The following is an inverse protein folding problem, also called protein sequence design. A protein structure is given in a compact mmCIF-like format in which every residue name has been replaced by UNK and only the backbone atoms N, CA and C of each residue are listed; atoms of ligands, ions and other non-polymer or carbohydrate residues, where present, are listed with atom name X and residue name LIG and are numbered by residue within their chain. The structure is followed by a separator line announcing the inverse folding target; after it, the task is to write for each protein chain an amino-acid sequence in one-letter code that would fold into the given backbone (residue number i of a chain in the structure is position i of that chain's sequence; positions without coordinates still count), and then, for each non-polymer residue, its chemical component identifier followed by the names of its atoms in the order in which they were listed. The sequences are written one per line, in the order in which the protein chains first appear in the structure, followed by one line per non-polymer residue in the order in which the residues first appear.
data_IF_706105385471
#
_entry.id   IF_706105385471
#
_cell.length_a   1.000
_cell.length_b   1.000
_cell.length_c   1.000
_cell.angle_alpha   90.00
_cell.angle_beta   90.00
_cell.angle_gamma   90.00
#
_symmetry.space_group_name_H-M   'P 1'
#
loop_
_entity.id
_entity.type
_entity.pdbx_description
1 polymer ?
#
# COMPACT_ATOMS: atom_id res chain seq x y z
N UNK A 1 -33.27 8.92 -20.50
CA UNK A 1 -33.17 8.22 -19.26
C UNK A 1 -32.45 6.45 -19.77
N UNK A 2 -31.92 6.73 -21.17
CA UNK A 2 -31.18 5.39 -21.43
C UNK A 2 -30.00 5.20 -20.73
N UNK A 3 -29.14 6.77 -20.73
CA UNK A 3 -27.77 6.86 -19.90
C UNK A 3 -27.93 6.19 -18.57
N UNK A 4 -29.08 6.89 -17.30
CA UNK A 4 -28.97 6.34 -15.85
C UNK A 4 -29.26 5.03 -16.31
N UNK A 5 -29.66 4.23 -16.86
CA UNK A 5 -30.42 3.28 -16.41
C UNK A 5 -29.37 1.99 -17.02
N UNK A 6 -28.16 2.15 -17.64
CA UNK A 6 -26.92 1.93 -18.04
C UNK A 6 -26.06 2.00 -16.71
N UNK A 7 -26.08 2.22 -15.90
CA UNK A 7 -25.14 3.25 -15.00
C UNK A 7 -25.96 2.47 -13.10
N UNK A 8 -24.63 1.95 -12.31
CA UNK A 8 -25.41 1.91 -10.94
C UNK A 8 -25.77 3.42 -10.27
N UNK A 9 -27.18 3.70 -9.74
CA UNK A 9 -27.59 4.37 -9.40
C UNK A 9 -26.89 4.24 -8.01
N UNK A 10 -26.82 5.39 -7.09
CA UNK A 10 -26.57 5.87 -5.52
C UNK A 10 -27.65 6.93 -5.12
N UNK A 11 -28.53 6.97 -4.46
CA UNK A 11 -29.53 7.78 -4.36
C UNK A 11 -29.11 8.33 -3.05
N UNK A 12 -29.21 9.52 -2.70
CA UNK A 12 -29.16 10.67 -1.76
C UNK A 12 -30.36 11.63 -1.62
N UNK A 13 -31.10 10.79 -0.10
CA UNK A 13 -32.49 12.14 0.07
C UNK A 13 -32.25 13.15 0.95
N UNK A 14 -32.29 14.24 0.43
CA UNK A 14 -32.05 15.50 1.01
C UNK A 14 -33.45 15.16 1.52
N UNK A 15 -33.71 15.81 3.15
CA UNK A 15 -34.55 16.61 3.66
C UNK A 15 -34.94 17.77 4.17
N UNK A 16 -36.39 18.68 4.17
CA UNK A 16 -35.90 19.96 4.68
C UNK A 16 -36.02 19.84 6.13
N UNK A 17 -35.61 20.54 6.65
CA UNK A 17 -36.12 20.02 8.39
C UNK A 17 -37.03 21.15 9.02
N UNK A 18 -37.12 22.38 8.07
CA UNK A 18 -37.77 23.49 8.59
C UNK A 18 -37.98 24.61 7.37
N UNK A 19 -39.09 25.01 7.03
CA UNK A 19 -39.47 26.34 6.40
C UNK A 19 -38.81 27.68 6.53
N UNK A 20 -38.50 27.84 7.85
CA UNK A 20 -37.91 29.32 8.19
C UNK A 20 -36.43 28.97 8.12
N UNK A 21 -36.16 27.87 7.24
CA UNK A 21 -34.37 28.19 6.98
C UNK A 21 -33.47 28.34 8.14
N UNK A 22 -33.62 28.14 9.68
CA UNK A 22 -33.27 28.03 10.92
C UNK A 22 -32.76 26.70 10.59
N UNK A 23 -31.18 27.15 11.10
CA UNK A 23 -30.26 25.88 11.45
C UNK A 23 -30.61 25.20 13.28
N UNK A 24 -30.87 23.95 13.44
CA UNK A 24 -31.20 23.64 14.57
C UNK A 24 -32.40 23.35 14.59
N UNK A 25 -33.10 23.73 14.08
CA UNK A 25 -34.92 23.43 14.35
C UNK A 25 -35.52 22.80 13.17
N UNK A 26 -35.75 21.59 13.74
CA UNK A 26 -37.06 20.56 12.60
C UNK A 26 -38.47 20.39 13.41
N UNK A 27 -39.06 20.64 11.88
CA UNK A 27 -40.72 20.37 12.11
C UNK A 27 -41.02 18.90 11.92
N UNK A 28 -41.69 18.22 12.84
CA UNK A 28 -41.57 16.70 12.57
C UNK A 28 -42.71 16.28 12.04
N UNK A 29 -43.88 17.27 11.19
CA UNK A 29 -44.70 16.90 10.89
C UNK A 29 -44.29 17.02 9.33
N UNK A 30 -43.54 18.19 8.83
CA UNK A 30 -43.26 18.17 7.22
C UNK A 30 -42.33 17.15 7.26
N UNK A 31 -41.37 16.54 8.47
CA UNK A 31 -40.27 15.70 7.75
C UNK A 31 -40.76 14.14 7.54
N UNK A 32 -42.03 13.78 8.24
CA UNK A 32 -42.68 12.73 8.41
C UNK A 32 -43.60 12.93 7.63
N UNK A 33 -44.26 13.63 7.00
CA UNK A 33 -44.79 13.81 5.69
C UNK A 33 -43.51 13.34 3.88
N UNK A 34 -42.35 14.19 4.21
CA UNK A 34 -41.58 13.89 3.40
C UNK A 34 -40.83 12.59 3.35
N UNK A 35 -40.86 11.65 4.27
CA UNK A 35 -40.65 10.57 4.82
C UNK A 35 -41.29 9.39 3.63
N UNK A 36 -42.51 9.87 4.40
CA UNK A 36 -43.96 9.26 3.25
C UNK A 36 -43.72 9.08 1.73
N UNK A 37 -43.70 10.40 1.59
CA UNK A 37 -44.12 10.47 0.04
C UNK A 37 -42.67 10.09 -0.21
N UNK A 38 -41.62 10.38 0.03
CA UNK A 38 -40.36 9.48 -0.07
C UNK A 38 -40.25 8.22 -0.35
N UNK A 39 -40.87 7.28 0.47
CA UNK A 39 -41.16 5.78 0.37
C UNK A 39 -39.65 5.62 0.90
N UNK A 40 -39.50 6.93 2.15
CA UNK A 40 -38.04 6.02 2.60
C UNK A 40 -38.39 4.64 4.18
N UNK A 41 -39.10 4.98 4.28
CA UNK A 41 -39.62 3.53 4.78
C UNK A 41 -40.10 2.08 4.58
N UNK A 42 -40.53 2.04 2.74
CA UNK A 42 -40.81 1.27 2.05
C UNK A 42 -39.57 0.91 1.92
N UNK A 43 -38.49 2.08 1.48
CA UNK A 43 -37.11 1.64 0.92
C UNK A 43 -36.50 0.85 1.85
N UNK A 44 -36.30 1.01 2.95
CA UNK A 44 -35.37 0.44 3.94
C UNK A 44 -36.18 -0.85 4.67
N UNK A 45 -37.49 -1.02 4.79
CA UNK A 45 -37.85 -2.25 4.33
C UNK A 45 -37.42 -3.67 3.60
N UNK A 46 -37.15 -2.75 2.17
CA UNK A 46 -37.02 -3.60 1.03
C UNK A 46 -35.54 -3.67 1.35
N UNK A 47 -34.62 -2.95 2.38
CA UNK A 47 -32.85 -3.11 2.58
C UNK A 47 -33.00 -4.08 3.00
N UNK A 48 -34.05 -4.29 4.20
CA UNK A 48 -33.81 -5.61 5.55
C UNK A 48 -34.17 -7.08 5.21
N UNK A 49 -35.18 -6.77 3.96
CA UNK A 49 -35.50 -8.49 3.81
C UNK A 49 -34.87 -8.20 2.94
N UNK A 50 -34.85 -7.68 1.71
CA UNK A 50 -33.27 -7.95 0.83
C UNK A 50 -32.13 -8.87 0.84
N UNK A 51 -31.18 -8.37 -0.13
CA UNK A 51 -30.11 -8.66 0.07
C UNK A 51 -29.60 -7.49 -0.98
N UNK A 52 -28.72 -6.36 0.23
CA UNK A 52 -29.00 -5.10 -0.80
C UNK A 52 -26.99 -5.50 -1.51
N UNK A 53 -26.29 -6.29 -1.26
CA UNK A 53 -24.78 -6.65 -1.69
C UNK A 53 -24.85 -7.73 -2.74
N UNK A 54 -24.24 -7.77 -3.72
CA UNK A 54 -24.23 -8.60 -4.67
C UNK A 54 -23.12 -8.34 -5.41
N UNK A 55 -22.02 -9.77 -5.32
CA UNK A 55 -20.86 -9.48 -5.53
C UNK A 55 -20.43 -11.16 -6.72
N UNK A 56 -20.51 -11.50 -7.59
CA UNK A 56 -20.12 -11.94 -8.77
C UNK A 56 -18.95 -13.25 -7.80
N UNK A 57 -19.37 -14.65 -8.20
CA UNK A 57 -18.64 -15.31 -7.22
C UNK A 57 -16.89 -15.22 -7.62
N UNK A 58 -16.75 -15.23 -8.85
CA UNK A 58 -14.99 -15.12 -8.84
C UNK A 58 -14.58 -13.89 -7.77
N UNK A 59 -15.03 -12.88 -7.99
CA UNK A 59 -14.60 -11.33 -6.76
C UNK A 59 -15.05 -12.02 -5.71
N UNK A 60 -16.36 -12.68 -5.20
CA UNK A 60 -15.81 -13.13 -3.91
C UNK A 60 -15.02 -14.17 -3.57
N UNK A 61 -14.80 -15.29 -4.26
CA UNK A 61 -13.47 -15.64 -4.47
C UNK A 61 -12.11 -15.45 -4.27
N UNK A 62 -12.13 -14.49 -5.20
CA UNK A 62 -10.34 -13.72 -5.04
C UNK A 62 -10.52 -12.61 -4.02
N UNK A 63 -11.48 -12.52 -3.46
CA UNK A 63 -11.42 -11.48 -2.41
C UNK A 63 -11.32 -12.32 -1.09
N UNK A 64 -11.80 -12.93 -0.60
CA UNK A 64 -12.60 -14.29 0.63
C UNK A 64 -11.55 -15.74 0.41
N UNK A 65 -10.54 -15.86 -0.41
CA UNK A 65 -10.50 -17.24 -0.54
C UNK A 65 -9.26 -17.48 0.98
N UNK A 66 -8.67 -16.06 1.21
CA UNK A 66 -7.47 -15.78 2.33
C UNK A 66 -8.21 -16.01 3.67
N UNK A 67 -9.29 -16.05 3.86
CA UNK A 67 -10.25 -16.50 5.17
C UNK A 67 -10.32 -18.18 5.21
N UNK A 68 -10.63 -18.43 4.17
CA UNK A 68 -10.77 -19.75 3.89
C UNK A 68 -9.84 -20.77 3.01
N UNK A 69 -8.49 -21.48 3.93
CA UNK A 69 -7.62 -21.38 3.45
C UNK A 69 -7.51 -22.96 3.53
N UNK A 70 -6.63 -24.02 2.15
CA UNK A 70 -6.71 -24.87 2.01
C UNK A 70 -8.42 -25.90 1.69
N UNK A 71 -9.47 -24.90 1.55
CA UNK A 71 -10.91 -25.89 0.93
C UNK A 71 -10.93 -25.65 -0.44
N UNK A 72 -10.48 -24.38 -1.40
CA UNK A 72 -10.66 -24.97 -2.18
C UNK A 72 -9.31 -25.47 -3.02
N UNK A 73 -9.05 -26.60 -3.59
CA UNK A 73 -7.88 -27.30 -4.14
C UNK A 73 -7.14 -26.31 -5.32
N UNK A 74 -5.79 -26.68 -5.42
CA UNK A 74 -5.50 -26.18 -6.57
C UNK A 74 -5.56 -26.47 -7.92
N UNK A 75 -6.38 -25.76 -8.64
CA UNK A 75 -7.09 -25.91 -10.19
C UNK A 75 -7.95 -25.07 -10.21
N UNK A 76 -8.56 -25.62 -11.11
CA UNK A 76 -9.89 -25.18 -12.31
C UNK A 76 -11.25 -25.61 -10.67
N UNK A 77 -12.09 -24.20 -10.88
CA UNK A 77 -13.60 -25.03 -9.99
C UNK A 77 -14.06 -23.76 -10.65
N UNK A 78 -15.24 -24.29 -10.51
CA UNK A 78 -17.14 -23.47 -10.71
C UNK A 78 -16.96 -23.00 -9.60
N UNK A 79 -17.23 -21.59 -9.77
CA UNK A 79 -17.23 -20.25 -9.57
C UNK A 79 -18.28 -20.81 -8.21
N UNK A 80 -19.93 -21.02 -8.46
CA UNK A 80 -20.79 -21.68 -7.23
C UNK A 80 -20.44 -22.32 -6.32
N UNK A 81 -19.97 -24.06 -6.60
CA UNK A 81 -19.16 -24.36 -5.99
C UNK A 81 -17.77 -23.99 -5.32
N UNK A 82 -17.14 -23.46 -5.52
CA UNK A 82 -15.95 -23.17 -4.94
C UNK A 82 -16.94 -21.79 -3.47
N UNK A 83 -17.87 -20.99 -3.93
CA UNK A 83 -18.44 -20.23 -2.84
C UNK A 83 -19.50 -20.63 -1.66
N UNK A 84 -19.71 -22.37 -2.37
CA UNK A 84 -20.50 -23.02 -1.54
C UNK A 84 -19.72 -23.63 -0.30
N UNK A 85 -18.14 -23.67 -0.75
CA UNK A 85 -17.50 -24.32 0.37
C UNK A 85 -16.96 -23.48 1.18
N UNK A 86 -16.97 -22.05 0.70
CA UNK A 86 -16.32 -21.24 1.27
C UNK A 86 -17.56 -20.30 2.18
N UNK A 87 -18.23 -20.19 1.86
CA UNK A 87 -19.58 -19.83 3.02
C UNK A 87 -19.75 -21.33 3.84
N UNK A 88 -19.82 -22.57 3.38
CA UNK A 88 -19.88 -23.41 4.72
C UNK A 88 -18.85 -23.71 5.61
N UNK A 89 -17.34 -23.31 5.15
CA UNK A 89 -16.16 -23.08 5.93
C UNK A 89 -16.39 -21.97 6.80
N UNK A 90 -16.82 -20.71 6.27
CA UNK A 90 -17.13 -19.57 6.89
C UNK A 90 -18.30 -19.89 8.05
N UNK A 91 -18.77 -21.01 7.95
CA UNK A 91 -20.28 -20.88 8.86
C UNK A 91 -21.12 -20.03 8.72
N UNK A 92 -20.98 -19.40 8.08
CA UNK A 92 -22.33 -18.31 7.50
C UNK A 92 -23.69 -18.92 7.74
N UNK A 93 -24.34 -17.87 8.84
CA UNK A 93 -26.22 -18.67 8.71
C UNK A 93 -26.68 -18.37 7.17
N UNK A 94 -27.29 -19.09 6.96
CA UNK A 94 -28.08 -19.52 5.86
C UNK A 94 -29.10 -18.06 5.49
N UNK A 95 -29.64 -17.43 6.11
CA UNK A 95 -30.29 -16.60 6.56
C UNK A 95 -29.81 -15.43 5.97
N UNK A 96 -28.27 -15.02 6.12
CA UNK A 96 -27.42 -14.20 6.10
C UNK A 96 -27.22 -13.98 4.35
N UNK A 97 -27.16 -14.46 3.97
CA UNK A 97 -26.65 -15.31 1.98
C UNK A 97 -27.70 -15.70 1.35
N UNK A 98 -27.28 -15.68 0.05
CA UNK A 98 -28.43 -16.55 -0.90
C UNK A 98 -27.59 -16.51 -2.20
N UNK A 99 -27.17 -17.84 -2.43
CA UNK A 99 -26.57 -17.78 -3.96
C UNK A 99 -27.33 -18.23 -5.27
N UNK A 100 -27.27 -17.11 -6.19
CA UNK A 100 -27.69 -17.42 -7.19
C UNK A 100 -27.26 -17.82 -8.20
N UNK A 101 -27.42 -17.49 -9.68
CA UNK A 101 -26.66 -18.00 -10.75
C UNK A 101 -25.22 -17.72 -10.97
N UNK A 102 -24.61 -16.66 -10.78
CA UNK A 102 -23.40 -15.74 -11.09
C UNK A 102 -23.23 -14.64 -9.97
N UNK A 103 -23.97 -14.71 -8.79
CA UNK A 103 -23.50 -13.69 -7.80
C UNK A 103 -24.15 -14.37 -6.42
N UNK A 104 -23.02 -13.75 -5.13
CA UNK A 104 -23.81 -14.45 -4.26
C UNK A 104 -24.26 -12.75 -3.57
N UNK A 105 -25.49 -12.98 -2.85
CA UNK A 105 -26.33 -11.92 -2.43
C UNK A 105 -26.31 -12.22 -1.07
N UNK A 106 -25.90 -10.67 -0.20
CA UNK A 106 -25.66 -11.22 1.16
C UNK A 106 -26.55 -10.01 1.91
N UNK A 107 -26.82 -9.69 2.91
CA UNK A 107 -27.69 -9.07 4.00
C UNK A 107 -26.86 -7.74 4.05
N UNK A 108 -27.52 -6.97 4.46
CA UNK A 108 -26.44 -5.63 5.41
C UNK A 108 -25.63 -6.07 6.17
N UNK A 109 -24.00 -5.74 6.49
CA UNK A 109 -22.99 -6.01 7.47
C UNK A 109 -22.43 -6.74 7.82
N UNK A 110 -23.10 -8.04 6.51
CA UNK A 110 -22.14 -9.25 6.26
C UNK A 110 -20.58 -9.07 5.62
N UNK A 111 -21.09 -8.13 4.78
CA UNK A 111 -19.85 -8.29 3.81
C UNK A 111 -19.04 -7.44 4.42
N UNK A 112 -19.02 -6.35 5.46
CA UNK A 112 -18.12 -5.57 6.16
C UNK A 112 -17.24 -6.11 7.29
N UNK A 113 -17.94 -7.21 8.08
CA UNK A 113 -17.05 -8.42 9.04
C UNK A 113 -16.57 -9.00 7.95
N UNK A 114 -16.58 -10.17 7.08
CA UNK A 114 -16.32 -10.35 6.13
C UNK A 114 -14.46 -9.56 5.42
N UNK A 115 -14.81 -8.27 5.67
CA UNK A 115 -13.39 -7.78 5.04
C UNK A 115 -12.96 -6.79 6.77
N UNK A 116 -13.82 -6.85 7.96
CA UNK A 116 -12.87 -6.94 9.20
C UNK A 116 -11.99 -7.87 9.24
N UNK A 117 -12.49 -9.26 9.29
CA UNK A 117 -11.58 -10.67 9.35
C UNK A 117 -10.79 -10.45 8.52
N UNK A 118 -10.70 -10.21 7.30
CA UNK A 118 -9.59 -10.23 6.33
C UNK A 118 -8.48 -9.49 6.56
N UNK A 119 -9.23 -8.39 7.01
CA UNK A 119 -8.12 -6.91 7.35
C UNK A 119 -7.14 -7.74 8.57
N UNK A 120 -7.82 -8.18 9.46
CA UNK A 120 -7.67 -8.93 10.70
C UNK A 120 -5.99 -9.73 10.30
N UNK A 121 -6.46 -10.93 8.97
CA UNK A 121 -5.60 -11.57 8.94
C UNK A 121 -4.22 -10.89 8.10
N UNK A 122 -4.69 -10.20 6.86
CA UNK A 122 -3.92 -9.21 6.26
C UNK A 122 -2.87 -8.36 6.98
N UNK A 123 -3.10 -7.65 8.28
CA UNK A 123 -2.38 -7.09 8.66
C UNK A 123 -1.08 -7.89 9.71
N UNK A 124 -1.30 -9.25 10.01
CA UNK A 124 0.15 -9.95 10.21
C UNK A 124 0.68 -10.13 9.55
N UNK A 125 0.58 -10.54 7.95
CA UNK A 125 1.19 -10.58 6.86
C UNK A 125 2.03 -9.05 6.50
N UNK A 126 1.23 -8.06 6.36
CA UNK A 126 1.94 -7.20 5.93
C UNK A 126 2.74 -6.69 7.13
N UNK A 127 2.66 -7.09 8.51
CA UNK A 127 3.76 -6.18 9.13
C UNK A 127 4.89 -7.57 9.33
N UNK A 128 4.89 -8.68 8.83
CA UNK A 128 6.16 -8.92 8.76
C UNK A 128 6.83 -8.65 7.27
N UNK A 129 5.80 -8.62 6.39
CA UNK A 129 6.36 -8.14 5.03
C UNK A 129 7.51 -6.40 5.09
N UNK A 130 6.53 -5.91 5.96
CA UNK A 130 6.99 -4.76 6.59
C UNK A 130 8.53 -4.60 7.26
N UNK A 131 8.52 -5.58 8.08
CA UNK A 131 9.53 -5.73 8.65
C UNK A 131 10.72 -6.55 8.67
N UNK A 132 10.95 -7.16 7.02
CA UNK A 132 11.58 -7.71 6.41
C UNK A 132 12.17 -6.02 5.59
N UNK A 133 11.33 -5.57 4.49
CA UNK A 133 11.98 -4.71 3.77
C UNK A 133 12.63 -3.68 4.46
N UNK A 134 11.81 -3.08 6.19
CA UNK A 134 12.76 -2.13 7.21
C UNK A 134 14.09 -2.90 7.47
N UNK A 135 14.27 -3.97 7.57
CA UNK A 135 15.77 -4.88 8.03
C UNK A 135 16.58 -4.51 6.92
N UNK A 136 15.98 -4.82 5.63
CA UNK A 136 16.84 -4.72 4.33
C UNK A 136 16.94 -3.14 4.03
N UNK A 137 16.81 -2.34 4.37
CA UNK A 137 16.83 -1.02 4.19
C UNK A 137 17.92 -0.38 5.40
N UNK A 138 17.69 -0.67 6.53
CA UNK A 138 18.35 -0.92 7.66
C UNK A 138 19.75 -1.40 7.48
N UNK A 139 20.37 -2.68 6.97
CA UNK A 139 21.25 -2.86 6.61
C UNK A 139 22.16 -2.55 5.71
N UNK A 140 21.19 -1.83 4.89
CA UNK A 140 22.30 -1.48 3.93
C UNK A 140 22.49 0.27 4.23
N UNK A 141 22.15 0.64 5.15
CA UNK A 141 22.09 2.44 5.48
C UNK A 141 23.48 2.19 6.20
N UNK A 142 23.30 0.80 7.58
CA UNK A 142 24.48 0.52 8.55
C UNK A 142 25.98 0.19 7.26
N UNK A 143 25.98 -0.37 6.70
CA UNK A 143 27.04 -0.82 5.21
C UNK A 143 27.42 0.64 5.11
N UNK A 144 26.81 0.95 4.40
CA UNK A 144 27.31 2.67 4.20
C UNK A 144 27.46 3.83 4.96
N UNK A 145 26.74 3.77 6.25
CA UNK A 145 27.29 4.01 7.69
C UNK A 145 29.19 4.22 7.95
N UNK A 146 29.17 2.39 7.99
CA UNK A 146 30.34 1.65 8.21
C UNK A 146 31.74 2.71 7.11
N UNK A 147 31.34 2.61 6.36
CA UNK A 147 32.34 2.61 5.14
C UNK A 147 32.50 4.46 5.28
N UNK A 148 31.13 5.15 5.63
CA UNK A 148 31.37 6.45 5.76
C UNK A 148 32.67 6.95 7.08
N UNK A 149 32.30 6.12 8.04
CA UNK A 149 32.91 6.69 9.18
C UNK A 149 34.59 5.77 9.32
N UNK A 150 34.47 4.75 8.43
CA UNK A 150 35.72 4.22 7.90
C UNK A 150 36.96 5.74 7.27
N UNK A 151 36.88 5.76 6.53
CA UNK A 151 37.00 7.12 5.37
C UNK A 151 37.10 8.40 6.05
N UNK A 152 36.07 8.52 7.26
CA UNK A 152 36.16 10.10 7.97
C UNK A 152 37.72 9.54 9.03
N UNK A 153 37.98 8.44 9.50
CA UNK A 153 38.86 8.15 10.55
C UNK A 153 40.04 8.04 9.38
N UNK A 154 40.28 7.75 7.81
CA UNK A 154 41.48 7.88 7.11
C UNK A 154 41.53 8.83 7.03
N UNK A 155 41.19 10.04 6.66
CA UNK A 155 40.54 11.31 6.36
C UNK A 155 41.52 11.87 7.92
N UNK A 156 40.76 11.93 8.75
CA UNK A 156 41.07 13.07 9.83
C UNK A 156 43.07 12.23 10.42
N UNK A 157 43.09 10.91 9.98
CA UNK A 157 44.34 10.63 10.29
C UNK A 157 45.87 11.25 9.39
N UNK A 158 45.15 11.10 8.15
CA UNK A 158 46.48 12.05 7.53
C UNK A 158 45.92 12.97 7.15
N UNK A 159 45.05 14.02 7.96
CA UNK A 159 45.19 15.34 8.27
C UNK A 159 46.27 15.55 9.05
N UNK A 160 45.35 14.92 10.50
CA UNK A 160 46.54 15.10 11.77
C UNK A 160 48.45 14.81 10.96
N UNK A 161 48.03 13.84 10.23
CA UNK A 161 50.11 13.46 9.92
C UNK A 161 50.43 14.61 9.34
N UNK A 162 49.19 15.35 7.98
CA UNK A 162 49.83 17.06 7.11
C UNK A 162 50.21 17.68 8.12
N UNK A 163 49.10 17.95 9.12
CA UNK A 163 49.31 19.33 10.19
C UNK A 163 51.07 19.10 10.61
N UNK A 164 51.11 17.69 11.11
CA UNK A 164 52.46 17.83 11.32
C UNK A 164 54.12 17.59 10.82
N UNK A 165 53.99 17.36 9.17
CA UNK A 165 54.31 17.84 8.07
C UNK A 165 54.91 18.82 7.65
N UNK A 166 53.70 19.31 7.42
CA UNK A 166 53.35 20.40 6.65
C UNK A 166 54.92 21.99 7.24
N UNK A 167 55.06 21.98 8.36
CA UNK A 167 55.77 23.05 9.11
C UNK A 167 57.32 22.03 9.17
N UNK A 168 57.29 21.04 8.72
CA UNK A 168 58.50 20.35 9.37
C UNK A 168 60.13 20.78 7.56
N UNK A 169 61.19 21.44 7.94
CA UNK A 169 61.86 22.10 7.09
C UNK A 169 62.28 20.73 6.20
N UNK A 170 62.63 19.61 6.52
CA UNK A 170 62.74 18.32 5.16
C UNK A 170 61.72 18.53 3.95
N UNK A 171 60.53 18.06 4.79
CA UNK A 171 59.21 18.27 3.95
C UNK A 171 59.23 19.40 2.95
N UNK A 172 59.64 20.76 3.36
CA UNK A 172 59.07 21.79 2.90
C UNK A 172 60.13 21.87 1.71
N UNK A 173 61.85 21.12 1.80
CA UNK A 173 62.62 21.41 0.85
C UNK A 173 62.38 19.90 -0.22
N UNK A 174 61.85 18.91 0.23
CA UNK A 174 61.27 17.66 -0.78
C UNK A 174 59.72 18.60 -1.80
N UNK A 175 59.08 19.11 -0.99
CA UNK A 175 57.68 19.61 -2.21
C UNK A 175 58.48 20.82 -2.84
N UNK A 176 59.46 21.64 -2.93
CA UNK A 176 59.70 22.38 -3.58
C UNK A 176 60.74 21.51 -5.02
N UNK A 177 61.92 20.92 -4.35
CA UNK A 177 62.62 20.22 -5.33
C UNK A 177 61.88 18.75 -6.25
N UNK A 178 60.72 18.21 -5.50
CA UNK A 178 60.27 17.21 -6.13
C UNK A 178 59.58 17.48 -7.39
N UNK A 179 58.80 18.72 -7.52
CA UNK A 179 58.66 18.90 -9.16
C UNK A 179 59.16 19.60 -10.14
N UNK A 180 60.67 19.67 -9.84
CA UNK A 180 61.88 20.03 -11.02
C UNK A 180 62.35 18.41 -11.54
N UNK A 181 62.23 17.49 -10.62
CA UNK A 181 62.64 16.26 -10.88
C UNK A 181 61.71 15.44 -11.59
N UNK A 182 60.69 16.34 -12.55
CA UNK A 182 59.68 15.42 -13.34
C UNK A 182 60.25 14.50 -14.22
N UNK A 183 61.17 14.08 -14.75
CA UNK A 183 61.36 13.30 -16.07
C UNK A 183 60.73 11.76 -15.73
N UNK A 184 60.95 11.44 -13.95
CA UNK A 184 60.52 9.74 -13.65
C UNK A 184 59.10 9.54 -13.81
N UNK A 185 57.83 10.78 -13.88
CA UNK A 185 56.59 10.50 -14.24
C UNK A 185 56.04 10.94 -15.43
N UNK A 186 56.66 10.90 -16.53
CA UNK A 186 55.98 11.42 -18.09
C UNK A 186 55.78 10.48 -18.83
N UNK A 187 56.44 9.07 -18.17
CA UNK A 187 56.17 7.71 -18.93
C UNK A 187 54.70 7.05 -18.38
N UNK A 188 54.37 7.15 -17.05
CA UNK A 188 53.01 6.73 -16.75
C UNK A 188 52.04 7.49 -16.84
N UNK A 189 52.51 8.91 -16.81
CA UNK A 189 51.57 10.31 -17.58
C UNK A 189 51.11 9.90 -19.11
N UNK A 190 51.83 9.55 -20.12
CA UNK A 190 52.04 9.36 -21.46
C UNK A 190 50.86 7.94 -21.27
N UNK A 191 51.50 7.20 -20.83
CA UNK A 191 50.75 5.61 -20.94
C UNK A 191 49.29 5.94 -20.43
N UNK A 192 49.20 6.51 -19.52
CA UNK A 192 47.54 6.71 -19.06
C UNK A 192 46.82 7.95 -19.86
N UNK A 193 47.28 8.80 -20.30
CA UNK A 193 46.95 9.32 -21.22
C UNK A 193 46.42 8.62 -22.79
N UNK A 194 47.51 7.81 -23.20
CA UNK A 194 46.97 6.78 -24.16
C UNK A 194 46.08 5.89 -23.77
N UNK A 195 45.83 5.07 -23.08
CA UNK A 195 44.62 4.59 -22.18
C UNK A 195 43.51 5.32 -22.47
N UNK A 196 43.03 6.61 -22.01
CA UNK A 196 42.58 7.72 -21.85
C UNK A 196 41.69 7.47 -23.71
N UNK A 197 42.92 8.23 -24.56
CA UNK A 197 42.28 8.29 -25.63
C UNK A 197 42.03 7.28 -26.43
N UNK A 198 42.70 5.76 -26.06
CA UNK A 198 41.69 4.71 -26.73
C UNK A 198 40.46 4.34 -26.19
N UNK A 199 40.09 5.00 -24.96
CA UNK A 199 38.43 4.60 -24.41
C UNK A 199 37.63 6.07 -24.69
N UNK A 200 37.64 6.87 -25.49
CA UNK A 200 37.13 7.71 -26.08
C UNK A 200 36.90 7.61 -27.44
#
# INVERSE_FOLDING_TARGET
MTTLRNTVPHFVRCIIPNHEKKPGKINSLLVLEQLRCNGVLEGIRICRQGFPSRVPFQEFRHRYETLTPNIIPKGYMDGKEAVKKMTKALEMDSNLFRIGQSKIFLRAGVLAQLEEERDTKLAGLIIKFQAQCRAFLARRFYQRRVEQSNAIRVLQRNGLSWLKLRNWQWWRLYTKVKPILQVSNQEAVLHAKGEELRTA
#
